data_IF_677162435057
#
_entry.id   IF_677162435057
#
_cell.length_a   1.000
_cell.length_b   1.000
_cell.length_c   1.000
_cell.angle_alpha   90.00
_cell.angle_beta   90.00
_cell.angle_gamma   90.00
#
_symmetry.space_group_name_H-M   'P 1'
#
loop_
_entity.id
_entity.type
_entity.pdbx_description
1 polymer ?
#
# COMPACT_ATOMS: atom_id res chain seq x y z
N UNK A 1 -3.10 21.18 12.37
CA UNK A 1 -3.75 19.67 12.35
C UNK A 1 -2.66 18.86 11.66
N UNK A 2 -2.87 17.67 12.43
CA UNK A 2 -1.74 16.21 11.26
C UNK A 2 -2.94 15.34 11.46
N UNK A 3 -2.68 14.45 10.41
CA UNK A 3 -2.85 13.19 9.76
C UNK A 3 -2.26 11.99 9.67
N UNK A 4 -2.37 10.90 10.83
CA UNK A 4 -1.66 10.25 10.55
C UNK A 4 -2.42 8.68 10.86
N UNK A 5 -3.07 8.33 9.45
CA UNK A 5 -4.00 7.04 9.61
C UNK A 5 -3.15 5.89 10.34
N UNK A 6 -3.84 4.72 11.02
CA UNK A 6 -3.61 3.58 10.57
C UNK A 6 -4.03 2.51 9.44
N UNK A 7 -2.96 2.02 8.63
CA UNK A 7 -3.16 1.79 7.05
C UNK A 7 -3.21 -0.24 7.19
N UNK A 8 -4.53 -0.35 7.87
CA UNK A 8 -5.09 -1.14 7.93
C UNK A 8 -6.64 -1.03 6.92
N UNK A 9 -7.63 -1.60 6.34
CA UNK A 9 -8.66 -1.70 5.88
C UNK A 9 -9.46 -2.31 7.22
N UNK A 10 -10.57 -1.42 7.33
CA UNK A 10 -11.82 -1.79 8.53
C UNK A 10 -13.13 -1.74 7.82
N UNK A 11 -13.84 -2.12 8.47
CA UNK A 11 -15.19 -2.03 8.10
C UNK A 11 -15.98 -1.74 8.97
N UNK A 12 -17.56 -1.35 8.94
CA UNK A 12 -18.57 -0.65 9.82
C UNK A 12 -18.65 -2.41 10.99
N UNK A 13 -18.80 -3.35 10.28
CA UNK A 13 -19.04 -4.48 11.63
C UNK A 13 -17.47 -4.59 12.39
N UNK A 14 -16.46 -4.15 12.18
CA UNK A 14 -14.94 -4.30 12.44
C UNK A 14 -14.22 -3.08 12.33
N UNK A 15 -14.75 -2.03 13.35
CA UNK A 15 -14.23 -1.01 12.74
C UNK A 15 -13.12 -0.47 13.16
N UNK A 16 -11.78 -1.20 14.03
CA UNK A 16 -10.61 -1.28 14.67
C UNK A 16 -9.87 -2.28 13.89
N UNK A 17 -8.15 -2.41 13.24
CA UNK A 17 -7.74 -3.40 13.50
C UNK A 17 -7.65 -4.26 14.04
N UNK A 18 -7.65 -4.02 15.46
CA UNK A 18 -7.50 -4.77 16.21
C UNK A 18 -8.67 -5.84 16.55
N UNK A 19 -10.05 -5.84 15.65
CA UNK A 19 -11.36 -5.96 15.94
C UNK A 19 -11.40 -7.28 14.69
N UNK A 20 -10.65 -6.86 13.64
CA UNK A 20 -10.52 -7.71 12.34
C UNK A 20 -10.50 -9.30 12.75
N UNK A 21 -11.35 -9.67 12.09
CA UNK A 21 -11.25 -11.60 11.79
C UNK A 21 -10.86 -11.99 10.16
N UNK A 22 -10.26 -13.09 10.55
CA UNK A 22 -9.41 -13.81 8.95
C UNK A 22 -10.27 -15.26 8.78
N UNK A 23 -11.68 -14.96 8.36
CA UNK A 23 -11.97 -16.39 8.02
C UNK A 23 -11.19 -17.26 6.84
N UNK A 24 -10.71 -16.69 6.57
CA UNK A 24 -10.11 -17.35 5.26
C UNK A 24 -8.53 -18.23 6.03
N UNK A 25 -8.14 -18.08 6.98
CA UNK A 25 -6.68 -18.53 7.93
C UNK A 25 -7.24 -19.56 8.37
N UNK A 26 -7.50 -20.85 8.66
CA UNK A 26 -6.95 -21.84 10.00
C UNK A 26 -6.58 -21.77 10.75
N UNK A 27 -5.21 -21.12 9.91
CA UNK A 27 -3.83 -20.99 11.29
C UNK A 27 -3.70 -20.07 12.27
N UNK A 28 -4.82 -19.21 12.02
CA UNK A 28 -4.54 -18.20 13.14
C UNK A 28 -5.60 -18.69 14.67
N UNK A 29 -4.67 -18.26 15.71
CA UNK A 29 -5.21 -18.28 17.50
C UNK A 29 -6.25 -17.42 17.24
N UNK A 30 -7.54 -17.84 17.31
CA UNK A 30 -8.75 -18.15 17.93
C UNK A 30 -9.38 -16.93 16.23
N UNK A 31 -8.63 -16.91 14.94
CA UNK A 31 -9.43 -16.74 14.30
C UNK A 31 -9.08 -14.87 14.09
N UNK A 32 -7.99 -14.82 14.88
CA UNK A 32 -7.35 -13.19 15.27
C UNK A 32 -6.48 -12.83 14.45
N UNK A 33 -6.13 -11.80 13.52
CA UNK A 33 -5.12 -11.83 12.71
C UNK A 33 -4.26 -10.77 13.86
N UNK A 34 -4.81 -9.81 14.76
CA UNK A 34 -3.94 -8.63 15.67
C UNK A 34 -3.29 -9.68 16.76
N UNK A 35 -2.12 -9.22 17.03
CA UNK A 35 -0.78 -8.11 16.62
C UNK A 35 0.05 -8.71 15.31
N UNK A 36 -0.31 -9.42 15.29
CA UNK A 36 1.17 -9.97 14.16
C UNK A 36 0.75 -10.80 12.33
N UNK A 37 -0.45 -11.27 12.28
CA UNK A 37 -0.82 -11.90 11.42
C UNK A 37 -2.00 -10.51 10.15
N UNK A 38 -1.53 -9.44 10.47
CA UNK A 38 -2.50 -8.52 9.81
C UNK A 38 -2.07 -7.76 8.27
N UNK A 39 -1.12 -8.56 7.72
CA UNK A 39 -0.59 -8.39 6.48
C UNK A 39 -1.92 -8.34 5.15
N UNK A 40 -2.74 -9.42 5.55
CA UNK A 40 -3.76 -9.32 4.33
C UNK A 40 -4.80 -8.26 4.69
N UNK A 41 -4.65 -7.35 6.00
CA UNK A 41 -5.45 -5.99 5.94
C UNK A 41 -4.93 -4.59 5.35
N UNK A 42 -3.56 -4.40 5.29
CA UNK A 42 -2.68 -3.80 4.52
C UNK A 42 -3.14 -3.00 3.61
N UNK A 43 -3.62 -2.25 3.58
CA UNK A 43 -3.85 -0.29 2.48
C UNK A 43 -2.46 -0.39 1.56
N UNK A 44 -2.68 -0.60 0.32
CA UNK A 44 -1.70 -0.47 -0.56
C UNK A 44 -1.04 0.70 -0.86
N UNK A 45 -0.16 0.88 -1.78
CA UNK A 45 0.66 2.71 -1.91
C UNK A 45 -0.61 3.05 -2.43
N UNK A 46 -0.91 3.10 -3.42
CA UNK A 46 -2.34 3.36 -3.61
C UNK A 46 -3.16 4.26 -2.97
N UNK A 47 -3.75 3.62 -2.11
CA UNK A 47 -4.82 4.26 -1.13
C UNK A 47 -4.55 5.06 0.03
N UNK A 48 -2.67 4.44 0.28
CA UNK A 48 -1.70 6.26 1.14
C UNK A 48 -1.92 6.87 0.35
N UNK A 49 -1.72 6.83 -1.08
CA UNK A 49 -1.25 8.35 -2.11
C UNK A 49 -2.20 8.51 -2.24
N UNK A 50 -4.09 8.24 -2.19
CA UNK A 50 -4.97 8.63 -1.97
C UNK A 50 -5.46 9.62 -0.95
N UNK A 51 -5.24 8.98 0.20
CA UNK A 51 -5.44 9.53 1.32
C UNK A 51 -4.52 11.00 1.65
N UNK A 52 -3.23 10.61 1.24
CA UNK A 52 -2.65 11.89 1.39
C UNK A 52 -2.97 13.05 0.61
N UNK A 53 -3.03 12.58 -1.02
CA UNK A 53 -3.92 14.03 -1.20
C UNK A 53 -4.92 14.55 -1.03
N UNK A 54 -6.14 14.16 -0.81
CA UNK A 54 -7.02 14.38 -0.40
C UNK A 54 -6.67 15.42 1.31
N UNK A 55 -5.93 14.73 1.74
CA UNK A 55 -5.71 15.35 3.69
C UNK A 55 -5.37 16.57 3.14
N UNK A 56 -4.19 16.57 2.23
CA UNK A 56 -3.42 18.07 1.89
C UNK A 56 -4.46 19.08 1.24
N UNK A 57 -5.59 18.99 0.30
CA UNK A 57 -6.46 19.72 -0.56
C UNK A 57 -7.12 20.50 0.94
N UNK A 58 -7.24 19.20 2.18
CA UNK A 58 -8.11 19.75 3.42
C UNK A 58 -7.41 20.54 4.16
N UNK A 59 -6.25 21.00 3.81
CA UNK A 59 -5.37 22.10 4.59
C UNK A 59 -4.52 21.08 5.71
N UNK A 60 -4.70 19.68 5.52
CA UNK A 60 -3.00 18.58 6.40
C UNK A 60 -1.99 19.45 6.03
N UNK A 61 -0.99 19.47 7.13
CA UNK A 61 0.45 19.74 6.47
C UNK A 61 1.41 19.06 7.39
N UNK A 62 1.03 18.19 8.41
CA UNK A 62 1.70 16.95 9.00
C UNK A 62 0.97 15.85 8.54
N UNK A 63 1.69 14.87 7.86
CA UNK A 63 1.33 13.92 6.93
C UNK A 63 2.21 12.72 7.57
N UNK A 64 1.79 11.81 7.86
CA UNK A 64 2.17 10.00 8.41
C UNK A 64 1.69 9.29 8.10
N UNK A 65 1.86 8.34 8.90
CA UNK A 65 1.35 6.91 9.16
C UNK A 65 1.44 6.50 10.48
N UNK A 66 0.62 5.49 11.40
CA UNK A 66 0.58 5.41 12.62
C UNK A 66 0.96 2.90 12.42
N UNK A 67 0.89 2.88 13.15
CA UNK A 67 0.80 1.21 13.26
C UNK A 67 0.35 0.73 11.81
N UNK A 68 1.73 -0.14 10.88
CA UNK A 68 1.21 -1.17 9.74
C UNK A 68 2.20 -0.16 8.51
N UNK A 69 2.56 0.89 8.98
CA UNK A 69 3.19 1.89 7.73
C UNK A 69 4.13 0.68 6.97
N UNK A 70 4.75 0.72 6.09
CA UNK A 70 5.80 0.21 5.42
C UNK A 70 6.49 1.53 4.65
N UNK A 71 8.27 1.75 4.27
CA UNK A 71 8.75 2.55 3.46
C UNK A 71 8.37 2.55 2.20
N UNK A 72 7.47 1.81 1.42
CA UNK A 72 6.74 1.81 0.42
C UNK A 72 5.29 2.86 0.47
N UNK A 73 5.17 2.66 1.33
CA UNK A 73 3.91 3.21 1.98
C UNK A 73 4.16 5.57 2.35
N UNK A 74 5.31 5.11 3.34
CA UNK A 74 5.84 7.02 3.32
C UNK A 74 6.26 7.18 2.17
N UNK A 75 6.79 6.15 1.54
CA UNK A 75 7.44 6.73 0.30
C UNK A 75 6.42 7.35 -0.70
N UNK A 76 4.78 6.47 -1.26
CA UNK A 76 3.98 6.94 -1.66
C UNK A 76 3.32 8.31 -1.62
N UNK A 77 2.75 8.49 -0.38
CA UNK A 77 3.14 9.96 0.42
C UNK A 77 3.87 10.87 0.15
N UNK A 78 5.04 10.54 0.16
CA UNK A 78 5.88 11.60 -0.14
C UNK A 78 5.79 12.32 -1.57
N UNK A 79 6.05 10.63 -2.37
CA UNK A 79 5.43 11.38 -4.67
C UNK A 79 4.14 11.66 -4.52
N UNK A 80 3.28 11.13 -3.82
CA UNK A 80 1.52 12.06 -4.27
C UNK A 80 1.83 13.40 -3.92
N UNK A 81 2.59 13.72 -2.92
CA UNK A 81 3.29 15.61 -2.65
C UNK A 81 3.99 16.19 -3.65
N UNK A 82 4.02 15.15 -4.89
CA UNK A 82 4.66 15.68 -5.89
C UNK A 82 7.01 15.98 -5.54
N UNK A 83 7.22 15.46 -4.77
CA UNK A 83 8.64 15.18 -3.65
C UNK A 83 9.23 13.73 -4.37
N UNK A 84 10.45 14.25 -4.65
CA UNK A 84 11.10 13.05 -4.75
C UNK A 84 12.29 12.93 -3.83
N UNK A 85 12.00 12.15 -2.64
CA UNK A 85 13.05 11.87 -1.60
C UNK A 85 14.05 11.32 -2.27
N UNK A 86 15.29 10.56 -1.60
CA UNK A 86 16.38 9.75 -1.78
C UNK A 86 15.61 8.29 -2.06
N UNK A 87 14.75 7.78 -0.88
CA UNK A 87 14.19 6.31 -0.98
C UNK A 87 12.85 5.90 -2.75
N UNK A 88 13.21 7.23 -3.42
CA UNK A 88 12.47 7.37 -4.34
C UNK A 88 13.23 6.53 -5.35
N UNK A 89 14.66 6.24 -5.77
CA UNK A 89 15.22 5.34 -5.86
C UNK A 89 14.88 3.92 -5.95
N UNK A 90 14.34 3.62 -4.88
CA UNK A 90 13.28 2.17 -5.53
C UNK A 90 11.80 2.34 -5.59
N UNK A 91 11.42 3.30 -6.11
CA UNK A 91 9.95 2.82 -6.92
C UNK A 91 9.96 2.26 -7.52
N UNK A 92 8.37 1.52 -8.07
CA UNK A 92 8.35 0.21 -9.04
C UNK A 92 8.06 0.97 -10.27
N UNK A 93 9.06 1.06 -11.40
CA UNK A 93 9.39 1.32 -12.20
C UNK A 93 8.59 0.38 -13.07
N UNK A 94 7.25 -0.01 -13.84
CA UNK A 94 6.67 -0.45 -14.37
C UNK A 94 6.71 -0.77 -15.53
N UNK A 95 7.48 0.26 -16.36
CA UNK A 95 7.76 -0.06 -17.49
C UNK A 95 9.05 -1.30 -18.05
N UNK A 96 9.36 -1.20 -17.17
CA UNK A 96 10.72 -2.34 -16.95
C UNK A 96 10.28 -3.93 -15.99
N UNK A 97 9.17 -3.71 -16.48
CA UNK A 97 8.41 -4.70 -15.41
C UNK A 97 8.75 -5.94 -16.35
N UNK A 98 9.00 -7.17 -16.45
CA UNK A 98 9.02 -8.45 -17.40
C UNK A 98 7.73 -8.53 -18.05
N UNK A 99 6.56 -8.34 -17.35
CA UNK A 99 5.26 -8.91 -18.38
C UNK A 99 4.34 -8.14 -18.95
N UNK A 100 4.85 -6.88 -18.12
CA UNK A 100 3.79 -5.78 -18.28
C UNK A 100 4.60 -4.64 -18.79
N UNK A 101 5.87 -4.55 -18.61
CA UNK A 101 6.07 -2.91 -19.12
C UNK A 101 6.27 -3.01 -20.70
N UNK A 102 6.95 -1.99 -20.54
CA UNK A 102 7.14 -0.95 -22.30
C UNK A 102 8.25 -0.79 -23.04
N UNK A 103 9.41 -1.17 -22.35
CA UNK A 103 10.89 -0.60 -23.10
C UNK A 103 10.59 -1.89 -23.82
N UNK A 104 11.71 -1.36 -24.85
CA UNK A 104 12.07 -2.00 -25.85
C UNK A 104 13.07 -3.21 -25.84
N UNK A 105 14.04 -3.36 -24.91
CA UNK A 105 14.53 -3.94 -23.78
C UNK A 105 14.09 -5.32 -23.73
N UNK A 106 13.16 -5.31 -23.26
CA UNK A 106 11.80 -6.54 -22.87
C UNK A 106 12.01 -7.78 -24.14
N UNK A 107 11.87 -9.09 -23.59
CA UNK A 107 11.89 -9.95 -24.32
C UNK A 107 10.30 -10.42 -24.69
N UNK A 108 10.17 -10.22 -26.17
CA UNK A 108 8.77 -10.57 -26.56
C UNK A 108 8.29 -11.76 -26.08
N UNK A 109 8.99 -13.40 -25.61
CA UNK A 109 8.10 -14.31 -25.04
C UNK A 109 7.68 -13.67 -23.78
N UNK A 110 8.22 -13.08 -23.06
CA UNK A 110 7.82 -12.69 -21.50
C UNK A 110 6.33 -11.86 -22.05
N UNK A 111 6.26 -10.99 -23.06
CA UNK A 111 5.27 -10.09 -22.81
C UNK A 111 3.98 -11.01 -23.67
N UNK A 112 4.13 -12.09 -24.34
CA UNK A 112 3.30 -12.50 -24.60
C UNK A 112 2.73 -13.86 -23.71
N UNK A 113 3.17 -13.94 -22.58
CA UNK A 113 3.19 -15.21 -21.59
C UNK A 113 1.63 -13.80 -20.88
N UNK A 114 1.86 -12.75 -20.74
CA UNK A 114 0.88 -11.84 -20.10
C UNK A 114 0.18 -12.43 -20.10
N UNK A 115 -0.73 -12.90 -21.17
CA UNK A 115 -2.47 -13.49 -21.38
C UNK A 115 -2.55 -14.35 -20.84
N UNK A 116 -1.41 -15.07 -20.45
CA UNK A 116 -1.67 -16.26 -19.44
C UNK A 116 -1.76 -16.59 -18.12
N UNK A 117 -1.71 -15.06 -17.25
CA UNK A 117 -1.20 -14.88 -16.16
C UNK A 117 -2.73 -13.83 -15.79
#
# INVERSE_FOLDING_TARGET
>A
VAALPVPYRTHDAEPTFQSLRDPGCDLLPDGRPFPVALDPFTCNRYEVADFTVRAAELGVRYLGLCCGAGPHHVRAMAEALGRTPPASRYSADMSRHAFFGTEESLRPHNQDYRTKL
#
